data_IF_904504462256
#
_entry.id   IF_904504462256
#
_cell.length_a   1.000
_cell.length_b   1.000
_cell.length_c   1.000
_cell.angle_alpha   90.00
_cell.angle_beta   90.00
_cell.angle_gamma   90.00
#
_symmetry.space_group_name_H-M   'P 1'
#
loop_
_entity.id
_entity.type
_entity.pdbx_description
1 polymer ?
#
# COMPACT_ATOMS: atom_id res chain seq x y z
N UNK A 1 -43.59 -47.48 -55.72
CA UNK A 1 -44.07 -45.96 -55.40
C UNK A 1 -43.03 -44.73 -55.70
N UNK A 2 -42.76 -44.62 -57.20
CA UNK A 2 -43.93 -44.10 -57.81
C UNK A 2 -43.43 -42.43 -57.85
N UNK A 3 -42.88 -41.82 -59.04
CA UNK A 3 -42.24 -41.50 -60.14
C UNK A 3 -41.51 -40.22 -60.52
N UNK A 4 -40.45 -39.92 -60.97
CA UNK A 4 -40.04 -39.18 -62.43
C UNK A 4 -40.13 -38.00 -62.24
N UNK A 5 -39.11 -36.71 -62.30
CA UNK A 5 -38.96 -36.12 -63.74
C UNK A 5 -37.86 -34.93 -63.46
N UNK A 6 -37.13 -34.83 -64.14
CA UNK A 6 -36.22 -33.60 -64.59
C UNK A 6 -36.93 -32.25 -65.03
N UNK A 7 -36.11 -31.44 -64.24
CA UNK A 7 -35.58 -29.97 -65.30
C UNK A 7 -34.99 -29.14 -64.61
N UNK A 8 -33.53 -28.71 -65.69
CA UNK A 8 -33.23 -27.32 -65.46
C UNK A 8 -33.72 -26.36 -66.11
N UNK A 9 -33.86 -25.13 -66.14
CA UNK A 9 -34.09 -23.95 -66.28
C UNK A 9 -34.20 -22.55 -65.57
N UNK A 10 -33.13 -22.08 -65.91
CA UNK A 10 -33.23 -20.16 -66.04
C UNK A 10 -34.24 -19.45 -66.30
N UNK A 11 -34.61 -18.39 -65.25
CA UNK A 11 -34.54 -17.38 -65.59
C UNK A 11 -35.08 -16.45 -64.66
N UNK A 12 -34.65 -14.78 -64.68
CA UNK A 12 -35.25 -13.38 -64.70
C UNK A 12 -36.15 -12.95 -63.12
N UNK A 13 -35.62 -11.97 -62.56
CA UNK A 13 -35.40 -10.63 -62.60
C UNK A 13 -36.73 -10.26 -61.75
N UNK A 14 -36.41 -9.17 -60.86
CA UNK A 14 -37.62 -8.59 -60.30
C UNK A 14 -37.91 -7.91 -58.83
N UNK A 15 -37.53 -6.68 -58.54
CA UNK A 15 -37.01 -5.37 -56.94
C UNK A 15 -38.69 -5.96 -56.16
N UNK A 16 -37.82 -5.99 -54.98
CA UNK A 16 -39.18 -5.84 -54.25
C UNK A 16 -38.21 -5.08 -53.02
N UNK A 17 -38.32 -3.91 -53.05
CA UNK A 17 -37.26 -3.38 -51.68
C UNK A 17 -38.17 -3.48 -50.16
N UNK A 18 -37.52 -3.83 -49.36
CA UNK A 18 -37.85 -3.95 -48.19
C UNK A 18 -36.79 -3.71 -47.11
N UNK A 19 -37.55 -2.53 -46.58
CA UNK A 19 -36.62 -1.61 -45.17
C UNK A 19 -36.10 -2.66 -43.94
N UNK A 20 -34.92 -2.73 -43.98
CA UNK A 20 -34.18 -3.13 -42.99
C UNK A 20 -34.44 -2.28 -42.28
N UNK A 21 -35.07 -2.23 -41.42
CA UNK A 21 -34.81 -2.11 -39.99
C UNK A 21 -34.13 -2.66 -39.09
N UNK A 22 -32.95 -1.36 -38.94
CA UNK A 22 -31.84 -1.53 -37.89
C UNK A 22 -32.24 -2.07 -36.75
N UNK A 23 -32.31 -3.18 -36.31
CA UNK A 23 -32.39 -3.98 -34.78
C UNK A 23 -31.53 -2.90 -34.01
N UNK A 24 -31.93 -2.75 -32.26
CA UNK A 24 -30.73 -2.24 -31.58
C UNK A 24 -29.41 -2.91 -31.57
N UNK A 25 -28.51 -2.12 -31.83
CA UNK A 25 -26.85 -3.03 -31.54
C UNK A 25 -26.58 -3.10 -30.31
N UNK A 26 -26.66 -4.59 -29.88
CA UNK A 26 -26.14 -5.28 -29.09
C UNK A 26 -24.78 -5.41 -28.94
N UNK A 27 -24.17 -4.68 -28.10
CA UNK A 27 -22.95 -5.36 -27.55
C UNK A 27 -22.66 -6.29 -28.00
N UNK A 28 -21.63 -6.92 -28.97
CA UNK A 28 -20.84 -8.19 -28.87
C UNK A 28 -20.22 -8.56 -28.04
N UNK A 29 -20.68 -8.76 -26.63
CA UNK A 29 -19.70 -9.17 -25.50
C UNK A 29 -18.66 -10.07 -26.19
N UNK A 30 -17.83 -9.13 -26.57
CA UNK A 30 -16.10 -9.82 -26.94
C UNK A 30 -15.82 -10.82 -25.98
N UNK A 31 -15.33 -11.98 -25.54
CA UNK A 31 -14.54 -12.45 -24.77
C UNK A 31 -13.51 -12.09 -23.98
N UNK A 32 -13.72 -12.00 -22.81
CA UNK A 32 -12.67 -11.55 -22.19
C UNK A 32 -11.13 -11.47 -22.17
N UNK A 33 -10.96 -10.07 -22.82
CA UNK A 33 -9.83 -9.81 -23.13
C UNK A 33 -9.86 -8.30 -22.54
N UNK A 34 -8.71 -8.41 -21.42
CA UNK A 34 -8.37 -7.00 -20.59
C UNK A 34 -7.97 -5.95 -21.26
N UNK A 35 -8.48 -4.65 -20.96
CA UNK A 35 -8.22 -3.82 -22.04
C UNK A 35 -6.47 -3.53 -21.99
N UNK A 36 -5.97 -3.23 -23.00
CA UNK A 36 -4.83 -2.85 -22.89
C UNK A 36 -3.95 -1.84 -22.07
N UNK A 37 -2.82 -2.43 -21.49
CA UNK A 37 -2.13 -1.18 -20.29
C UNK A 37 -1.18 -0.41 -21.04
N UNK A 38 -0.78 -0.94 -22.30
CA UNK A 38 0.24 0.28 -22.72
C UNK A 38 -0.03 0.05 -24.15
N UNK A 39 0.02 1.12 -25.13
CA UNK A 39 -0.37 1.38 -26.59
C UNK A 39 0.97 0.35 -27.28
N UNK A 40 1.98 0.63 -27.04
CA UNK A 40 3.16 -0.56 -27.40
C UNK A 40 3.68 -1.39 -26.40
N UNK A 41 4.66 -2.18 -26.73
CA UNK A 41 5.58 -2.79 -26.13
C UNK A 41 6.79 -2.18 -25.45
N UNK A 42 6.35 -1.54 -24.36
CA UNK A 42 7.91 -0.93 -23.62
C UNK A 42 9.07 -1.40 -23.06
N UNK A 43 8.94 -3.21 -23.34
CA UNK A 43 10.32 -3.62 -23.01
C UNK A 43 11.62 -3.85 -24.22
N UNK A 44 10.83 -2.99 -25.44
CA UNK A 44 11.70 -3.70 -26.88
C UNK A 44 11.63 -2.31 -27.41
N UNK A 45 11.91 -1.03 -27.03
CA UNK A 45 11.87 0.07 -27.45
C UNK A 45 12.90 0.33 -28.33
N UNK A 46 12.89 0.34 -29.92
CA UNK A 46 13.95 0.36 -30.84
C UNK A 46 14.52 1.82 -30.90
N UNK A 47 15.98 2.03 -31.07
CA UNK A 47 16.55 3.39 -31.43
C UNK A 47 15.87 4.19 -32.71
N UNK A 48 15.91 5.39 -32.96
CA UNK A 48 15.05 5.73 -34.26
C UNK A 48 15.92 5.68 -35.58
N UNK A 49 17.42 5.38 -35.06
CA UNK A 49 18.45 5.32 -35.84
C UNK A 49 19.15 3.99 -35.63
N UNK A 50 19.56 3.21 -35.05
CA UNK A 50 20.43 1.83 -35.18
C UNK A 50 19.84 0.60 -34.58
N UNK A 51 20.16 -0.66 -34.56
CA UNK A 51 19.53 -1.60 -34.35
C UNK A 51 19.39 -1.83 -32.92
N UNK A 52 20.12 -0.89 -31.93
CA UNK A 52 19.61 -0.59 -30.50
C UNK A 52 18.79 -0.88 -30.03
N UNK A 53 18.59 -1.60 -28.89
CA UNK A 53 17.18 -1.66 -28.46
C UNK A 53 17.27 -1.61 -26.58
N UNK A 54 16.06 -0.59 -26.11
CA UNK A 54 16.10 -0.43 -24.60
C UNK A 54 14.81 -0.96 -23.89
N UNK A 55 14.90 -1.18 -22.86
CA UNK A 55 13.79 -1.56 -21.47
C UNK A 55 13.40 -0.65 -20.87
N UNK A 56 12.40 -0.10 -20.67
CA UNK A 56 11.82 1.31 -20.51
C UNK A 56 11.06 1.02 -19.24
N UNK A 57 11.29 -0.31 -18.65
CA UNK A 57 10.74 -0.88 -17.78
C UNK A 57 12.36 -1.12 -16.58
N UNK A 58 13.29 -0.95 -17.26
CA UNK A 58 14.68 -1.15 -16.57
C UNK A 58 15.03 0.02 -15.84
N UNK A 59 16.28 -0.05 -14.71
CA UNK A 59 16.82 1.37 -14.45
C UNK A 59 17.94 1.59 -15.63
N UNK A 60 18.30 0.29 -15.43
CA UNK A 60 20.07 0.21 -16.30
C UNK A 60 19.97 0.21 -17.77
N UNK A 61 19.01 0.00 -18.76
CA UNK A 61 18.55 -0.28 -20.16
C UNK A 61 17.12 0.57 -20.06
N UNK A 62 16.82 1.59 -19.42
CA UNK A 62 15.90 2.48 -19.68
C UNK A 62 15.32 3.76 -20.54
N UNK A 63 14.56 4.45 -20.19
CA UNK A 63 14.63 5.64 -21.29
C UNK A 63 15.65 6.48 -21.33
N UNK A 64 16.52 7.16 -19.65
CA UNK A 64 17.47 7.77 -19.90
C UNK A 64 18.83 7.34 -20.48
N UNK A 65 19.05 6.33 -20.68
CA UNK A 65 19.95 5.82 -21.59
C UNK A 65 19.96 5.88 -23.05
N UNK A 66 18.35 5.57 -23.82
CA UNK A 66 17.93 5.73 -24.44
C UNK A 66 18.39 7.33 -25.39
N UNK A 67 17.78 8.08 -24.69
CA UNK A 67 18.16 9.52 -24.76
C UNK A 67 19.35 9.89 -24.76
N UNK A 68 20.54 9.71 -23.57
CA UNK A 68 21.40 9.24 -23.70
C UNK A 68 22.45 8.86 -25.05
N UNK A 69 21.89 7.75 -25.63
CA UNK A 69 22.36 6.98 -26.66
C UNK A 69 22.71 8.13 -27.88
N UNK A 70 20.60 8.78 -28.12
CA UNK A 70 20.46 9.30 -29.06
C UNK A 70 21.36 10.79 -29.06
N UNK A 71 21.40 11.20 -27.59
CA UNK A 71 22.62 12.41 -28.06
C UNK A 71 23.82 12.37 -27.95
N UNK A 72 24.58 11.12 -27.44
CA UNK A 72 26.34 10.96 -27.90
C UNK A 72 26.01 10.40 -29.11
N UNK A 73 25.31 9.37 -29.69
CA UNK A 73 25.93 8.78 -30.96
C UNK A 73 25.21 9.30 -32.05
N UNK A 74 23.57 9.97 -31.94
CA UNK A 74 22.91 9.85 -33.07
C UNK A 74 23.26 11.81 -32.77
N UNK A 75 23.25 12.28 -32.05
CA UNK A 75 23.40 13.98 -31.93
C UNK A 75 22.20 14.71 -31.90
N UNK A 76 21.00 13.81 -31.63
CA UNK A 76 19.25 13.75 -31.51
C UNK A 76 19.19 14.45 -30.32
N UNK A 77 18.67 15.74 -29.83
CA UNK A 77 17.91 15.73 -28.87
C UNK A 77 16.30 16.32 -28.75
N UNK A 78 15.49 15.43 -28.02
CA UNK A 78 14.00 14.98 -28.02
C UNK A 78 13.63 16.61 -27.14
N UNK A 79 13.42 17.34 -27.54
CA UNK A 79 12.95 18.41 -26.47
C UNK A 79 11.32 18.25 -25.67
N UNK A 80 11.62 18.41 -24.69
CA UNK A 80 10.15 18.47 -23.90
C UNK A 80 9.69 17.15 -23.38
N UNK A 81 10.35 15.90 -23.24
CA UNK A 81 10.12 14.79 -23.16
C UNK A 81 8.96 14.38 -22.00
N UNK A 82 9.34 15.08 -21.36
CA UNK A 82 8.11 14.74 -20.06
C UNK A 82 6.65 15.41 -20.53
N UNK A 83 6.43 15.67 -21.70
CA UNK A 83 5.15 16.10 -22.52
C UNK A 83 4.69 15.25 -23.03
N UNK A 84 5.36 14.32 -23.65
CA UNK A 84 5.36 13.54 -24.64
C UNK A 84 4.53 12.34 -23.60
N UNK A 85 3.22 11.84 -24.17
CA UNK A 85 2.83 11.21 -23.65
C UNK A 85 2.97 9.35 -23.64
N UNK A 86 3.64 8.96 -24.56
CA UNK A 86 3.95 7.64 -24.48
C UNK A 86 5.72 7.78 -25.54
N UNK A 87 6.36 7.89 -24.86
CA UNK A 87 8.67 7.70 -25.57
C UNK A 87 8.19 6.73 -26.37
N UNK A 88 7.65 5.26 -26.01
CA UNK A 88 8.38 3.86 -26.81
C UNK A 88 7.33 4.33 -28.40
N UNK A 89 5.98 4.53 -28.18
CA UNK A 89 5.20 4.83 -29.99
C UNK A 89 5.91 6.02 -30.30
N UNK A 90 6.24 6.94 -29.77
CA UNK A 90 7.22 8.20 -29.87
C UNK A 90 8.53 7.89 -30.87
N UNK A 91 9.23 6.89 -30.47
CA UNK A 91 10.39 6.02 -30.74
C UNK A 91 10.09 5.10 -32.08
N UNK A 92 9.28 4.69 -32.00
CA UNK A 92 8.73 3.69 -33.10
C UNK A 92 8.31 4.64 -34.12
N UNK A 93 7.67 5.08 -34.14
CA UNK A 93 7.00 6.37 -35.37
C UNK A 93 8.12 6.56 -36.00
N UNK A 94 9.07 7.78 -35.10
CA UNK A 94 10.20 8.39 -35.30
C UNK A 94 11.49 7.46 -36.41
N UNK A 95 11.23 5.89 -36.03
CA UNK A 95 12.27 5.37 -36.18
C UNK A 95 12.24 4.77 -38.01
N UNK A 96 10.55 4.95 -37.89
CA UNK A 96 10.02 4.36 -39.24
C UNK A 96 9.78 5.67 -40.25
N UNK A 97 9.89 7.25 -39.77
CA UNK A 97 10.39 7.92 -41.00
C UNK A 97 11.88 8.00 -41.38
N UNK A 98 12.85 8.05 -40.38
CA UNK A 98 14.15 8.23 -40.60
C UNK A 98 14.20 7.46 -41.49
N UNK A 99 13.71 6.12 -41.60
CA UNK A 99 13.94 5.19 -42.26
C UNK A 99 14.18 5.44 -43.87
N UNK A 100 13.22 6.43 -44.00
CA UNK A 100 12.57 6.80 -45.84
C UNK A 100 12.83 8.57 -45.15
N UNK A 101 13.47 9.03 -44.59
CA UNK A 101 13.48 10.47 -44.84
C UNK A 101 14.57 11.37 -44.26
N UNK A 102 15.26 12.20 -44.71
CA UNK A 102 16.85 12.17 -43.70
C UNK A 102 16.08 13.41 -42.58
N UNK A 103 16.63 13.19 -41.37
CA UNK A 103 16.83 14.32 -39.72
C UNK A 103 16.16 15.50 -40.40
N UNK A 104 17.24 15.91 -41.08
CA UNK A 104 17.31 17.65 -41.46
C UNK A 104 15.91 17.88 -41.92
N UNK A 105 15.05 17.55 -43.02
CA UNK A 105 13.86 17.59 -42.58
C UNK A 105 12.77 17.73 -41.33
N UNK A 106 13.03 17.12 -40.81
CA UNK A 106 11.96 17.44 -39.50
C UNK A 106 12.76 17.99 -38.25
N UNK A 107 14.02 17.87 -37.66
CA UNK A 107 14.65 18.29 -36.93
C UNK A 107 15.68 19.49 -37.44
N UNK A 108 15.30 20.38 -36.67
CA UNK A 108 16.19 22.03 -36.46
C UNK A 108 17.44 21.46 -36.12
N UNK A 109 18.41 22.37 -36.91
CA UNK A 109 19.86 21.71 -36.21
C UNK A 109 20.63 22.87 -35.82
N UNK A 110 21.33 22.89 -34.88
CA UNK A 110 21.79 23.51 -33.83
C UNK A 110 23.63 23.39 -33.88
N UNK A 111 24.05 24.46 -34.04
CA UNK A 111 25.84 24.46 -34.02
C UNK A 111 26.40 24.35 -33.01
N UNK A 112 26.81 23.37 -32.14
CA UNK A 112 27.70 23.26 -30.88
C UNK A 112 29.17 23.01 -31.18
N UNK A 113 30.01 24.03 -30.16
CA UNK A 113 31.67 24.21 -30.29
C UNK A 113 32.37 23.12 -29.55
N UNK A 114 31.03 21.87 -29.03
CA UNK A 114 31.67 20.98 -28.07
C UNK A 114 31.28 19.68 -28.91
N UNK A 115 32.02 18.34 -28.78
CA UNK A 115 31.36 16.99 -28.73
C UNK A 115 30.48 16.68 -27.34
N UNK A 116 30.31 15.27 -27.43
CA UNK A 116 29.61 14.77 -26.63
C UNK A 116 30.33 14.35 -25.72
N UNK A 117 31.52 14.11 -25.46
CA UNK A 117 32.01 13.96 -24.62
C UNK A 117 33.05 15.53 -23.93
N UNK A 118 32.92 16.38 -24.18
CA UNK A 118 33.48 17.48 -23.71
C UNK A 118 34.93 17.72 -24.17
N UNK A 119 34.87 17.34 -25.95
CA UNK A 119 36.32 17.53 -26.51
C UNK A 119 35.70 18.82 -27.21
N UNK A 120 36.59 19.63 -27.59
CA UNK A 120 36.48 21.38 -28.49
C UNK A 120 36.46 20.55 -30.15
N UNK A 121 35.10 20.70 -30.45
CA UNK A 121 35.06 20.66 -32.04
C UNK A 121 33.94 21.53 -32.62
N UNK A 122 34.89 22.99 -33.29
CA UNK A 122 34.00 23.85 -33.91
C UNK A 122 32.78 23.36 -35.08
N UNK A 123 31.91 23.65 -34.58
CA UNK A 123 30.42 23.92 -35.74
C UNK A 123 30.25 22.26 -35.98
N UNK A 124 29.61 21.79 -34.72
CA UNK A 124 29.49 20.09 -34.67
C UNK A 124 27.76 20.29 -34.69
N UNK A 125 27.31 19.63 -35.56
CA UNK A 125 25.75 19.86 -35.62
C UNK A 125 24.64 18.50 -34.55
N UNK A 126 23.74 19.43 -34.69
CA UNK A 126 23.11 18.84 -33.43
C UNK A 126 21.52 18.70 -34.41
N UNK A 127 20.62 17.58 -33.75
CA UNK A 127 19.65 17.81 -34.17
C UNK A 127 18.80 18.40 -33.30
N UNK A 128 17.43 18.94 -32.62
CA UNK A 128 16.52 19.18 -32.22
C UNK A 128 15.20 19.02 -33.11
N UNK A 129 14.19 17.77 -32.33
CA UNK A 129 13.83 17.26 -32.63
C UNK A 129 12.54 17.78 -31.39
N UNK A 130 11.48 18.80 -31.95
CA UNK A 130 10.52 19.39 -30.94
C UNK A 130 8.91 19.92 -31.47
N UNK A 131 8.55 19.97 -30.38
CA UNK A 131 7.11 20.06 -31.67
C UNK A 131 6.99 21.93 -32.05
N UNK A 132 7.64 22.83 -32.45
CA UNK A 132 8.03 23.59 -33.07
C UNK A 132 7.82 22.85 -34.88
N UNK A 133 8.09 21.68 -34.78
CA UNK A 133 7.71 21.21 -35.81
C UNK A 133 6.47 20.91 -36.22
N UNK A 134 5.38 20.72 -37.34
CA UNK A 134 4.42 20.53 -37.73
C UNK A 134 4.25 19.09 -37.39
N UNK A 135 4.83 18.03 -37.90
CA UNK A 135 4.57 16.64 -38.13
C UNK A 135 4.70 15.97 -36.52
N UNK A 136 6.27 16.71 -35.62
CA UNK A 136 6.21 16.40 -34.32
C UNK A 136 4.85 16.77 -33.52
N UNK A 137 4.71 17.95 -33.40
CA UNK A 137 3.44 18.38 -33.01
C UNK A 137 2.25 17.63 -33.03
N UNK A 138 1.62 17.41 -34.44
CA UNK A 138 0.59 16.00 -35.09
C UNK A 138 1.12 14.72 -34.02
N UNK A 139 2.15 14.17 -34.11
CA UNK A 139 2.42 13.04 -33.37
C UNK A 139 2.58 13.11 -32.06
N UNK A 140 2.86 13.90 -30.72
CA UNK A 140 2.32 14.11 -29.71
C UNK A 140 1.08 14.54 -29.43
N UNK A 141 0.25 15.20 -30.48
CA UNK A 141 -0.91 15.79 -29.77
C UNK A 141 -2.00 13.61 -30.10
N UNK A 142 -1.67 13.25 -31.14
CA UNK A 142 -1.95 12.26 -31.47
C UNK A 142 -1.75 10.79 -30.64
N UNK A 143 -0.71 10.76 -29.63
CA UNK A 143 -0.11 10.03 -28.72
C UNK A 143 -0.53 10.47 -28.00
N UNK A 144 -1.20 11.51 -27.08
CA UNK A 144 -1.66 12.16 -26.23
C UNK A 144 -3.32 11.55 -26.21
N UNK A 145 -4.18 11.90 -27.53
CA UNK A 145 -5.21 11.45 -27.61
C UNK A 145 -5.42 9.59 -27.17
N UNK A 146 -4.72 9.53 -28.06
CA UNK A 146 -4.35 7.44 -28.14
C UNK A 146 -4.13 6.99 -26.85
N UNK A 147 -3.19 7.46 -25.63
CA UNK A 147 -2.93 7.44 -24.51
C UNK A 147 -4.24 7.95 -23.79
N UNK A 148 -5.02 8.73 -24.23
CA UNK A 148 -6.17 8.91 -23.08
C UNK A 148 -7.15 8.51 -23.66
N UNK A 149 -7.41 7.77 -24.50
CA UNK A 149 -8.56 6.87 -25.26
C UNK A 149 -8.08 5.24 -24.04
N UNK A 150 -6.80 5.06 -24.16
CA UNK A 150 -6.42 3.63 -23.53
C UNK A 150 -6.76 3.90 -22.22
N UNK A 151 -6.48 4.86 -21.24
CA UNK A 151 -6.85 4.94 -20.13
C UNK A 151 -8.32 5.04 -20.17
N UNK A 152 -9.10 6.10 -20.17
CA UNK A 152 -10.15 6.24 -20.33
C UNK A 152 -11.48 4.05 -20.54
N UNK A 153 -10.50 3.76 -21.33
CA UNK A 153 -11.28 2.35 -21.50
C UNK A 153 -11.16 1.08 -20.25
N UNK A 154 -9.72 1.73 -20.12
CA UNK A 154 -8.81 0.88 -19.06
C UNK A 154 -9.94 1.02 -17.35
N UNK A 155 -9.91 2.65 -17.21
CA UNK A 155 -10.89 3.12 -16.24
C UNK A 155 -12.09 2.40 -16.07
N UNK A 156 -13.32 2.23 -17.25
CA UNK A 156 -14.39 2.00 -17.59
C UNK A 156 -14.43 0.56 -17.27
N UNK A 157 -13.47 -0.26 -17.97
CA UNK A 157 -12.83 -2.08 -17.60
C UNK A 157 -13.32 -2.17 -15.87
N UNK A 158 -12.06 -1.52 -15.65
CA UNK A 158 -11.87 -1.67 -13.88
C UNK A 158 -12.69 -1.23 -12.90
N UNK A 159 -13.87 -0.35 -13.40
CA UNK A 159 -14.83 0.22 -12.35
C UNK A 159 -16.09 -0.75 -12.87
N UNK A 160 -16.66 -1.74 -13.84
CA UNK A 160 -17.68 -2.49 -14.00
C UNK A 160 -17.04 -3.90 -14.31
N UNK A 161 -15.67 -4.28 -13.76
CA UNK A 161 -15.07 -5.34 -13.58
C UNK A 161 -15.55 -5.64 -12.79
N UNK A 162 -15.89 -7.33 -12.72
CA UNK A 162 -16.20 -8.71 -11.11
C UNK A 162 -15.99 -9.38 -10.98
N UNK A 163 -14.63 -9.82 -12.02
CA UNK A 163 -13.76 -10.75 -12.02
C UNK A 163 -12.45 -10.39 -11.12
N UNK A 164 -12.96 -9.00 -10.07
CA UNK A 164 -11.80 -8.81 -9.78
C UNK A 164 -11.69 -9.75 -7.98
N UNK A 165 -10.56 -10.39 -7.81
CA UNK A 165 -10.94 -11.12 -6.45
C UNK A 165 -8.98 -10.53 -5.84
N UNK A 166 -9.26 -10.22 -4.52
CA UNK A 166 -7.83 -9.99 -4.01
C UNK A 166 -8.41 -9.52 -2.40
N UNK A 167 -7.36 -10.64 -1.73
CA UNK A 167 -7.23 -10.29 -0.90
C UNK A 167 -6.48 -9.14 0.32
N UNK A 168 -7.51 -8.01 1.47
CA UNK A 168 -6.58 -6.69 1.67
C UNK A 168 -4.78 -7.14 2.09
N UNK A 169 -4.55 -5.55 2.15
CA UNK A 169 -3.01 -5.51 2.25
C UNK A 169 -2.76 -5.18 4.12
N UNK A 170 -4.05 -5.29 4.66
CA UNK A 170 -3.73 -5.45 6.16
C UNK A 170 -4.59 -6.63 6.55
N UNK A 171 -5.67 -6.89 6.81
CA UNK A 171 -6.33 -7.54 7.31
C UNK A 171 -6.47 -9.03 6.54
N UNK A 172 -6.84 -10.30 7.50
CA UNK A 172 -6.94 -11.55 6.42
C UNK A 172 -8.13 -11.72 5.72
N UNK A 173 -9.77 -11.43 6.86
CA UNK A 173 -10.76 -12.10 6.40
C UNK A 173 -11.43 -11.01 5.47
N UNK A 174 -10.53 -10.21 4.75
CA UNK A 174 -11.57 -9.19 3.79
C UNK A 174 -11.00 -9.84 2.03
N UNK A 175 -12.13 -9.99 1.55
CA UNK A 175 -11.70 -10.10 0.25
C UNK A 175 -12.50 -9.06 -0.95
N UNK A 176 -12.10 -8.53 -2.03
CA UNK A 176 -12.98 -7.72 -2.56
C UNK A 176 -12.96 -8.07 -3.69
N UNK A 177 -14.35 -8.40 -3.99
CA UNK A 177 -15.21 -8.39 -5.37
C UNK A 177 -14.70 -7.29 -6.51
N UNK A 178 -14.22 -6.15 -6.18
CA UNK A 178 -14.10 -5.15 -7.27
C UNK A 178 -13.06 -4.31 -6.63
N UNK A 179 -12.42 -3.31 -7.71
CA UNK A 179 -11.51 -2.45 -7.33
C UNK A 179 -11.84 -0.96 -6.42
N UNK A 180 -12.73 -1.07 -6.85
CA UNK A 180 -13.50 0.12 -5.94
C UNK A 180 -13.82 0.00 -4.46
N UNK A 181 -14.25 -1.55 -4.20
CA UNK A 181 -14.95 -1.97 -2.94
C UNK A 181 -13.14 -2.00 -2.36
N UNK A 182 -12.08 -3.05 -2.50
CA UNK A 182 -11.03 -3.02 -2.01
C UNK A 182 -10.49 -1.67 -1.76
N UNK A 183 -10.23 -0.69 -2.47
CA UNK A 183 -9.85 1.03 -2.26
C UNK A 183 -10.36 1.20 -1.17
N UNK A 184 -11.93 1.45 -1.06
CA UNK A 184 -12.96 1.77 0.07
C UNK A 184 -12.20 1.10 1.48
N UNK A 185 -12.33 -0.31 1.21
CA UNK A 185 -12.32 -0.86 2.58
C UNK A 185 -10.91 -0.59 3.04
N UNK A 186 -9.51 -0.18 2.63
CA UNK A 186 -8.01 0.09 2.85
C UNK A 186 -8.42 1.56 3.49
N UNK A 187 -8.80 2.69 3.19
CA UNK A 187 -9.92 3.65 4.05
C UNK A 187 -10.70 3.37 4.98
N UNK A 188 -11.41 2.70 5.15
CA UNK A 188 -12.77 2.73 5.76
C UNK A 188 -11.92 2.13 6.77
N UNK A 189 -11.15 0.61 7.10
CA UNK A 189 -11.06 -0.27 8.21
C UNK A 189 -9.25 0.13 8.26
N UNK A 190 -8.46 0.71 7.24
CA UNK A 190 -6.98 0.70 7.31
C UNK A 190 -6.62 2.03 7.43
N UNK A 191 -7.61 3.25 7.45
CA UNK A 191 -7.45 4.70 7.23
C UNK A 191 -5.85 5.17 5.98
N UNK A 192 -5.85 3.88 5.15
CA UNK A 192 -4.87 4.29 4.12
C UNK A 192 -5.85 4.39 3.10
N UNK A 193 -4.99 6.10 2.68
CA UNK A 193 -5.56 6.72 1.34
C UNK A 193 -4.82 6.86 0.34
N UNK A 194 -5.29 5.68 -0.81
CA UNK A 194 -4.37 5.74 -2.30
C UNK A 194 -5.22 6.96 -2.41
N UNK A 195 -6.58 6.93 -3.19
CA UNK A 195 -6.89 8.20 -3.67
C UNK A 195 -8.72 7.74 -3.76
N UNK A 196 -9.11 8.75 -3.83
CA UNK A 196 -10.84 7.97 -4.20
C UNK A 196 -10.62 6.68 -5.60
N UNK A 197 -11.61 5.65 -5.56
CA UNK A 197 -11.74 4.76 -6.28
C UNK A 197 -12.16 5.39 -7.70
N UNK A 198 -12.51 6.74 -8.10
CA UNK A 198 -13.40 7.02 -9.19
C UNK A 198 -12.23 7.65 -9.89
N UNK A 199 -11.34 8.03 -9.16
CA UNK A 199 -10.29 9.19 -9.76
C UNK A 199 -8.78 8.55 -9.79
N UNK A 200 -9.20 6.65 -9.62
CA UNK A 200 -7.71 5.84 -9.81
C UNK A 200 -7.98 5.47 -10.46
N UNK A 201 -6.42 4.76 -11.74
CA UNK A 201 -6.50 4.38 -13.17
C UNK A 201 -5.57 3.38 -13.03
N UNK A 202 -4.95 2.04 -13.48
CA UNK A 202 -4.25 0.84 -13.19
C UNK A 202 -3.53 0.70 -12.04
N UNK A 203 -5.25 0.53 -10.93
CA UNK A 203 -5.20 0.19 -9.77
C UNK A 203 -4.78 -1.19 -9.63
N UNK A 204 -4.63 -2.14 -10.12
CA UNK A 204 -3.95 -3.37 -9.92
C UNK A 204 -2.60 -3.32 -9.81
N UNK A 205 -1.72 -2.71 -11.17
CA UNK A 205 -0.11 -2.08 -10.56
C UNK A 205 -0.29 -1.12 -9.34
N UNK A 206 -1.06 -0.32 -9.16
CA UNK A 206 -0.60 0.72 -7.90
C UNK A 206 -0.95 -0.49 -6.71
N UNK A 207 -1.50 -1.26 -6.61
CA UNK A 207 -1.66 -2.29 -5.35
C UNK A 207 -0.16 -2.95 -4.82
N UNK A 208 0.10 -3.27 -6.30
CA UNK A 208 1.16 -4.38 -6.65
C UNK A 208 2.64 -3.95 -5.93
N UNK A 209 2.25 -2.28 -6.27
CA UNK A 209 3.85 -1.40 -6.03
C UNK A 209 3.51 -1.15 -4.30
N UNK A 210 2.35 -0.68 -3.79
CA UNK A 210 1.96 -0.33 -2.21
C UNK A 210 2.53 -2.10 -1.36
N UNK A 211 2.19 -2.77 -2.15
CA UNK A 211 2.44 -4.40 -1.30
C UNK A 211 3.29 -4.38 -1.43
N UNK A 212 4.63 -3.91 -2.34
CA UNK A 212 5.61 -4.06 -2.94
C UNK A 212 6.94 -3.02 -1.41
N UNK A 213 6.11 -1.85 -1.52
CA UNK A 213 6.84 -1.08 -0.47
C UNK A 213 6.16 -1.79 0.85
N UNK A 214 5.59 -1.79 1.22
CA UNK A 214 5.25 -2.80 2.38
C UNK A 214 5.62 -3.92 2.87
N UNK A 215 6.26 -4.96 1.76
CA UNK A 215 6.77 -5.74 2.03
C UNK A 215 8.48 -5.72 2.21
N UNK A 216 9.26 -4.86 1.71
CA UNK A 216 10.22 -4.33 1.79
C UNK A 216 10.28 -3.23 3.07
N UNK A 217 8.96 -2.83 3.94
CA UNK A 217 9.45 -2.29 5.31
C UNK A 217 9.72 -0.89 4.59
N UNK A 218 9.03 -0.33 3.40
CA UNK A 218 8.89 1.04 3.30
C UNK A 218 7.99 1.94 3.51
N UNK A 219 7.65 2.89 4.12
CA UNK A 219 6.64 3.80 4.22
C UNK A 219 6.14 4.94 3.30
N UNK A 220 4.96 4.50 2.84
CA UNK A 220 4.30 5.07 1.58
C UNK A 220 4.37 6.75 1.72
N UNK A 221 3.86 7.34 2.51
CA UNK A 221 4.69 8.57 2.66
C UNK A 221 5.62 9.38 2.45
N UNK A 222 6.88 8.80 3.31
CA UNK A 222 8.22 8.90 3.86
C UNK A 222 9.00 8.51 2.82
N UNK A 223 8.65 7.26 2.44
CA UNK A 223 9.83 6.59 1.71
C UNK A 223 10.93 5.96 2.54
N UNK A 224 11.01 6.44 3.98
CA UNK A 224 11.69 5.92 5.06
C UNK A 224 11.81 4.38 4.99
N UNK A 225 12.99 3.70 5.13
CA UNK A 225 12.91 2.21 5.55
C UNK A 225 13.20 1.97 7.01
N UNK A 226 12.28 0.63 7.13
CA UNK A 226 11.87 0.29 8.53
C UNK A 226 12.67 -0.87 9.01
N UNK A 227 12.71 -1.32 9.85
CA UNK A 227 13.28 -2.55 10.18
C UNK A 227 12.53 -3.82 10.56
N UNK A 228 11.47 -3.37 11.02
CA UNK A 228 10.13 -4.33 11.32
C UNK A 228 8.96 -3.93 10.79
N UNK A 229 7.80 -4.91 10.74
CA UNK A 229 6.48 -4.26 10.18
C UNK A 229 6.24 -3.79 11.18
N UNK A 230 5.88 -4.36 12.59
CA UNK A 230 5.57 -3.09 13.45
C UNK A 230 5.91 -2.17 13.94
N UNK A 231 7.49 -1.90 13.82
CA UNK A 231 7.59 -0.53 13.88
C UNK A 231 7.13 0.61 12.25
N UNK A 232 7.26 0.18 11.35
CA UNK A 232 6.86 0.86 10.10
C UNK A 232 5.28 1.17 10.27
N UNK A 233 4.39 0.14 11.54
CA UNK A 233 3.24 0.51 11.39
C UNK A 233 2.98 1.57 12.32
N UNK A 234 3.85 1.24 13.55
CA UNK A 234 3.44 2.31 14.25
C UNK A 234 3.65 3.58 14.43
N UNK A 235 5.27 3.44 13.71
CA UNK A 235 5.44 4.84 12.51
C UNK A 235 3.88 5.47 11.56
N UNK A 236 3.79 4.61 10.79
CA UNK A 236 2.51 5.29 10.14
C UNK A 236 1.49 5.78 10.64
N UNK A 237 1.02 5.02 12.35
CA UNK A 237 -0.08 5.49 12.99
C UNK A 237 0.16 6.78 13.68
N UNK A 238 1.31 6.91 14.52
CA UNK A 238 1.87 8.15 15.26
C UNK A 238 2.30 9.21 14.06
N UNK A 239 2.78 9.03 12.96
CA UNK A 239 2.71 10.23 12.49
C UNK A 239 1.64 10.60 10.79
N UNK A 240 1.00 9.97 11.54
CA UNK A 240 -0.34 10.23 11.04
C UNK A 240 0.05 10.14 8.51
N UNK A 241 1.06 8.88 8.16
CA UNK A 241 1.60 8.46 7.36
C UNK A 241 0.59 7.88 6.45
N UNK A 242 -0.64 8.19 6.27
CA UNK A 242 -1.89 7.84 6.30
C UNK A 242 -1.70 7.48 4.72
N UNK A 243 -1.43 8.66 3.80
CA UNK A 243 -1.62 8.66 2.06
C UNK A 243 -0.21 8.28 1.51
N UNK A 244 -0.01 8.01 0.19
CA UNK A 244 0.71 8.12 -0.22
C UNK A 244 1.46 9.27 -0.75
N UNK A 245 2.68 9.02 -0.79
CA UNK A 245 3.89 10.48 -0.95
C UNK A 245 3.60 11.15 -2.25
N UNK A 246 3.03 12.51 -1.83
CA UNK A 246 2.57 13.45 -2.75
C UNK A 246 3.19 14.10 -3.65
N UNK A 247 4.90 14.36 -3.33
CA UNK A 247 5.27 14.73 -3.76
C UNK A 247 6.43 13.65 -4.87
N UNK A 248 6.02 12.19 -4.72
CA UNK A 248 6.52 11.56 -5.73
C UNK A 248 6.07 11.35 -7.11
N UNK A 249 6.02 12.43 -8.18
CA UNK A 249 5.51 12.12 -9.27
C UNK A 249 5.18 10.79 -9.94
N UNK A 250 6.06 10.08 -9.42
CA UNK A 250 5.39 8.61 -10.08
C UNK A 250 4.35 7.93 -10.21
N UNK A 251 4.04 8.21 -8.46
CA UNK A 251 2.26 7.69 -8.67
C UNK A 251 1.45 8.74 -9.12
N UNK A 252 1.41 10.14 -10.03
CA UNK A 252 0.88 10.79 -10.58
C UNK A 252 0.06 10.11 -12.25
N UNK A 253 0.77 9.00 -12.48
CA UNK A 253 0.51 7.89 -13.72
C UNK A 253 -0.73 7.28 -13.25
N UNK A 254 -1.37 7.17 -11.83
CA UNK A 254 -2.42 6.27 -10.80
C UNK A 254 -3.52 7.50 -10.96
N UNK A 255 -3.12 8.53 -11.38
CA UNK A 255 -4.55 9.29 -11.08
C UNK A 255 -5.09 10.02 -12.89
N UNK A 256 -6.43 9.82 -13.38
CA UNK A 256 -7.23 10.11 -14.14
C UNK A 256 -7.22 11.28 -14.18
N UNK A 257 -6.81 12.53 -13.33
CA UNK A 257 -7.01 13.67 -13.47
C UNK A 257 -5.38 14.04 -14.67
N UNK A 258 -4.72 13.63 -14.04
CA UNK A 258 -3.06 13.96 -15.06
C UNK A 258 -3.10 13.25 -16.72
N UNK A 259 -3.76 12.60 -17.03
CA UNK A 259 -4.56 12.70 -18.86
C UNK A 259 -5.07 13.69 -19.57
N UNK A 260 -5.89 14.41 -18.57
CA UNK A 260 -6.79 15.58 -18.89
C UNK A 260 -5.71 16.70 -19.69
N UNK A 261 -6.55 16.61 -21.03
CA UNK A 261 -6.31 17.73 -21.84
C UNK A 261 -5.98 19.62 -20.75
N UNK A 262 -4.68 20.31 -20.73
CA UNK A 262 -4.87 21.39 -20.21
C UNK A 262 -5.53 21.75 -18.94
N UNK A 263 -5.09 21.04 -17.63
CA UNK A 263 -4.65 22.37 -16.57
C UNK A 263 -3.90 21.11 -15.40
N UNK A 264 -3.17 21.35 -15.77
CA UNK A 264 -1.76 20.68 -14.70
C UNK A 264 -1.90 21.58 -13.65
N UNK A 265 -2.88 21.32 -12.27
CA UNK A 265 -3.33 22.67 -11.28
C UNK A 265 -1.78 23.23 -11.37
N UNK A 266 -1.13 24.38 -11.20
CA UNK A 266 -0.12 24.82 -10.69
C UNK A 266 0.27 24.33 -9.35
N UNK A 267 1.66 23.17 -9.71
CA UNK A 267 2.17 23.00 -8.44
C UNK A 267 1.98 23.96 -7.09
N UNK A 268 1.15 23.58 -6.29
CA UNK A 268 1.21 24.28 -5.11
C UNK A 268 1.82 23.42 -3.88
N UNK A 269 3.16 24.04 -3.59
CA UNK A 269 3.82 23.13 -2.43
C UNK A 269 2.75 22.69 -0.99
N UNK A 270 3.04 21.63 -0.50
CA UNK A 270 1.98 21.12 0.40
C UNK A 270 1.94 22.36 1.95
N UNK A 271 2.74 23.25 1.82
CA UNK A 271 3.23 24.56 3.00
C UNK A 271 1.81 25.31 1.95
N UNK A 272 1.52 25.43 0.70
CA UNK A 272 0.61 26.45 0.30
C UNK A 272 -0.40 26.19 -0.02
N UNK A 273 -0.96 24.33 -0.15
CA UNK A 273 -2.77 23.96 -0.22
C UNK A 273 -3.63 24.67 0.76
N UNK A 274 -4.46 25.58 0.71
CA UNK A 274 -5.83 25.68 1.64
C UNK A 274 -5.67 24.58 2.80
N UNK A 275 -6.21 24.98 3.91
CA UNK A 275 -6.41 24.49 5.12
C UNK A 275 -7.52 23.07 4.67
N UNK A 276 -8.20 23.54 4.01
CA UNK A 276 -9.53 22.80 3.44
C UNK A 276 -9.17 21.76 3.10
N UNK A 277 -8.00 20.79 2.60
CA UNK A 277 -7.52 20.23 2.33
C UNK A 277 -7.23 19.00 3.39
N UNK A 278 -6.44 19.86 4.54
CA UNK A 278 -7.04 18.90 5.66
C UNK A 278 -8.40 18.53 6.03
N UNK A 279 -8.40 17.95 5.23
CA UNK A 279 -9.87 17.03 5.46
C UNK A 279 -9.68 16.06 7.09
N UNK A 280 -8.51 16.29 7.80
CA UNK A 280 -8.65 15.70 8.87
C UNK A 280 -8.12 16.59 10.28
N UNK A 281 -8.43 17.82 10.10
CA UNK A 281 -8.43 18.52 11.32
C UNK A 281 -10.42 18.74 11.79
N UNK A 282 -10.17 17.87 12.35
CA UNK A 282 -11.85 17.94 13.59
C UNK A 282 -12.07 16.23 13.59
N UNK A 283 -11.87 15.75 15.10
CA UNK A 283 -12.82 15.07 16.13
C UNK A 283 -13.55 13.20 15.02
N UNK A 284 -12.48 12.72 15.40
CA UNK A 284 -12.71 11.69 16.57
C UNK A 284 -12.19 10.92 16.74
N UNK A 285 -11.93 10.36 18.56
CA UNK A 285 -10.82 9.17 18.64
C UNK A 285 -11.65 7.89 17.81
N UNK A 286 -11.68 7.66 17.26
CA UNK A 286 -11.97 6.48 16.13
C UNK A 286 -9.99 5.56 16.02
N UNK A 287 -9.41 5.10 17.26
CA UNK A 287 -8.57 4.03 17.44
C UNK A 287 -9.27 3.28 16.78
N UNK A 288 -9.04 2.91 15.94
CA UNK A 288 -9.36 1.53 14.68
C UNK A 288 -8.27 0.21 15.13
N UNK A 289 -8.85 -0.16 15.99
CA UNK A 289 -7.91 -1.50 16.39
C UNK A 289 -7.11 -2.07 15.16
N UNK A 290 -6.09 -1.42 15.55
CA UNK A 290 -4.60 -1.45 14.60
C UNK A 290 -4.39 -3.17 15.32
N UNK A 291 -4.61 -3.67 15.94
CA UNK A 291 -4.24 -4.87 16.52
C UNK A 291 -3.85 -5.96 15.79
N UNK A 292 -4.75 -6.28 14.45
CA UNK A 292 -5.06 -7.36 13.50
C UNK A 292 -4.18 -7.25 12.84
N UNK A 293 -2.79 -7.04 12.84
CA UNK A 293 -1.53 -7.43 11.70
C UNK A 293 -1.20 -8.18 12.37
N UNK A 294 -1.11 -8.76 13.22
CA UNK A 294 -0.29 -9.53 13.93
C UNK A 294 -0.97 -11.16 13.03
N UNK A 295 -0.39 -11.25 12.11
CA UNK A 295 -0.74 -12.21 10.98
C UNK A 295 0.00 -13.98 11.48
N UNK A 296 -0.22 -14.13 13.12
CA UNK A 296 -0.56 -15.65 13.07
C UNK A 296 -1.33 -15.77 13.99
N UNK A 297 -2.09 -16.70 13.96
CA UNK A 297 -2.86 -17.28 14.87
C UNK A 297 -1.86 -17.61 16.17
N UNK A 298 -1.08 -17.36 16.82
CA UNK A 298 -0.78 -17.20 18.21
C UNK A 298 -1.32 -18.13 18.98
N UNK A 299 -0.99 -19.48 19.09
CA UNK A 299 -1.25 -20.06 19.89
C UNK A 299 -0.94 -19.60 21.52
N UNK A 300 -1.97 -19.60 22.32
CA UNK A 300 -1.66 -19.20 23.52
C UNK A 300 -1.24 -20.30 24.24
N UNK A 301 -0.44 -20.34 25.42
CA UNK A 301 -0.06 -21.42 26.27
C UNK A 301 -0.61 -21.68 27.90
N UNK A 302 -1.00 -22.78 28.51
CA UNK A 302 -1.67 -22.47 29.44
C UNK A 302 -0.30 -22.23 30.35
N UNK A 303 -0.81 -21.43 31.37
CA UNK A 303 0.03 -20.76 32.58
C UNK A 303 0.36 -21.90 33.45
N UNK A 304 -0.44 -23.41 33.54
CA UNK A 304 0.76 -24.25 33.93
C UNK A 304 0.91 -25.56 33.37
N UNK A 305 0.82 -25.52 32.15
CA UNK A 305 1.37 -26.42 31.41
C UNK A 305 1.69 -26.38 29.94
N UNK A 306 2.52 -27.13 29.17
CA UNK A 306 2.88 -27.02 27.49
C UNK A 306 1.29 -27.40 27.04
N UNK A 307 0.74 -27.29 27.14
CA UNK A 307 -0.67 -27.16 26.49
C UNK A 307 -0.96 -26.12 25.72
N UNK A 308 -1.18 -25.68 24.51
CA UNK A 308 -1.71 -24.36 23.79
C UNK A 308 -2.20 -24.52 22.13
N UNK A 309 -3.50 -23.68 22.77
CA UNK A 309 -4.74 -23.56 22.05
C UNK A 309 -4.87 -21.73 21.57
N UNK A 310 -5.23 -22.23 19.99
CA UNK A 310 -5.29 -20.97 19.64
C UNK A 310 -6.91 -20.07 19.98
N UNK A 311 -7.67 -20.62 21.17
CA UNK A 311 -9.07 -20.20 21.64
C UNK A 311 -8.16 -19.50 23.27
N UNK A 312 -9.28 -18.10 23.87
CA UNK A 312 -8.87 -18.55 25.30
C UNK A 312 -9.97 -19.11 26.01
N UNK A 313 -11.23 -19.20 25.44
CA UNK A 313 -12.03 -19.64 26.18
C UNK A 313 -11.73 -21.12 26.36
N UNK A 314 -10.96 -21.66 25.39
CA UNK A 314 -10.84 -23.25 25.12
C UNK A 314 -9.92 -23.59 26.19
N UNK A 315 -9.05 -22.50 26.47
CA UNK A 315 -7.70 -22.81 27.41
C UNK A 315 -8.35 -22.29 28.66
N UNK A 316 -9.15 -21.42 29.16
CA UNK A 316 -9.24 -21.13 30.32
C UNK A 316 -9.99 -23.10 30.77
N UNK A 317 -11.05 -23.48 30.14
CA UNK A 317 -11.67 -24.63 30.50
C UNK A 317 -10.53 -25.59 30.55
N UNK A 318 -9.99 -25.68 29.87
CA UNK A 318 -8.41 -26.58 29.86
C UNK A 318 -7.99 -26.31 31.76
N UNK A 319 -7.72 -25.41 32.23
CA UNK A 319 -7.22 -24.81 33.12
C UNK A 319 -8.23 -25.02 34.42
N UNK A 320 -9.75 -24.92 34.37
CA UNK A 320 -10.34 -25.59 35.13
C UNK A 320 -10.50 -26.89 35.05
N UNK A 321 -10.36 -27.93 33.76
CA UNK A 321 -10.37 -29.43 33.77
C UNK A 321 -9.08 -30.13 34.83
N UNK A 322 -8.02 -29.68 34.21
CA UNK A 322 -6.90 -30.45 34.47
C UNK A 322 -6.20 -29.93 35.45
N UNK A 323 -6.52 -28.45 36.16
CA UNK A 323 -5.40 -27.80 37.08
C UNK A 323 -6.47 -27.16 37.62
N UNK A 324 -7.92 -27.82 38.10
CA UNK A 324 -8.89 -27.13 39.53
C UNK A 324 -8.35 -25.85 38.97
N UNK A 325 -8.17 -24.86 38.11
CA UNK A 325 -7.93 -23.79 38.20
C UNK A 325 -8.85 -22.48 37.57
N UNK A 326 -9.59 -21.61 38.06
CA UNK A 326 -10.65 -20.45 37.20
C UNK A 326 -9.77 -19.12 37.71
N UNK A 327 -9.67 -18.97 36.26
CA UNK A 327 -8.92 -17.66 36.39
C UNK A 327 -9.53 -16.74 36.51
N UNK A 328 -11.00 -16.67 35.97
CA UNK A 328 -11.99 -15.52 35.72
C UNK A 328 -12.30 -15.46 37.21
N UNK A 329 -12.81 -16.14 38.25
CA UNK A 329 -13.19 -16.17 39.60
C UNK A 329 -11.89 -15.84 40.17
N UNK A 330 -10.47 -16.02 39.99
CA UNK A 330 -9.66 -15.72 40.51
C UNK A 330 -9.39 -14.18 40.50
N UNK A 331 -9.67 -13.66 39.10
CA UNK A 331 -9.17 -12.10 39.06
C UNK A 331 -10.44 -11.56 39.21
N UNK A 332 -11.63 -11.56 39.39
CA UNK A 332 -13.39 -11.50 39.31
C UNK A 332 -13.43 -9.69 39.99
N UNK A 333 -12.51 -10.18 40.80
CA UNK A 333 -12.38 -8.31 41.88
C UNK A 333 -11.21 -7.43 41.54
N UNK A 334 -10.31 -7.82 40.69
CA UNK A 334 -9.38 -7.15 40.31
C UNK A 334 -9.02 -6.55 38.69
N UNK A 335 -7.94 -5.22 39.17
CA UNK A 335 -8.16 -4.25 37.88
C UNK A 335 -7.46 -4.73 36.71
N UNK A 336 -7.60 -4.41 35.65
CA UNK A 336 -6.68 -5.20 34.49
C UNK A 336 -5.17 -4.88 34.62
N UNK A 337 -4.93 -4.14 35.84
CA UNK A 337 -3.01 -3.89 35.80
C UNK A 337 -3.15 -5.08 36.76
N UNK A 338 -3.88 -5.47 37.73
CA UNK A 338 -3.53 -6.33 38.75
C UNK A 338 -3.57 -7.84 37.53
N UNK A 339 -4.79 -8.07 36.93
CA UNK A 339 -4.37 -9.16 35.87
C UNK A 339 -3.58 -9.95 35.43
N UNK A 340 -2.73 -8.32 34.84
CA UNK A 340 -1.41 -8.55 34.14
C UNK A 340 -0.43 -9.06 35.15
N UNK A 341 -0.23 -8.62 36.45
CA UNK A 341 0.67 -9.12 37.51
C UNK A 341 0.64 -10.54 37.52
N UNK A 342 -0.87 -11.34 37.94
CA UNK A 342 -0.98 -12.51 38.00
C UNK A 342 -0.39 -13.42 37.07
N UNK A 343 -0.84 -13.17 36.13
CA UNK A 343 -0.02 -14.02 34.72
C UNK A 343 1.26 -13.59 34.87
N UNK A 344 1.80 -12.49 34.68
CA UNK A 344 3.04 -13.08 34.65
C UNK A 344 3.77 -13.60 35.94
N UNK A 345 3.18 -13.01 37.54
CA UNK A 345 3.78 -13.99 38.79
C UNK A 345 3.81 -15.29 38.21
N UNK A 346 2.66 -15.83 37.74
CA UNK A 346 2.45 -17.87 37.45
C UNK A 346 3.07 -17.64 36.49
N UNK A 347 3.46 -17.32 35.51
CA UNK A 347 4.62 -17.22 34.30
C UNK A 347 5.59 -18.08 34.92
N UNK A 348 6.29 -16.79 35.71
CA UNK A 348 7.28 -16.58 36.38
C UNK A 348 7.78 -17.75 37.13
N UNK A 349 6.81 -17.64 38.39
CA UNK A 349 7.23 -18.63 39.15
C UNK A 349 7.27 -20.13 38.45
N UNK A 350 6.37 -21.00 37.35
CA UNK A 350 6.70 -22.05 36.60
C UNK A 350 8.24 -21.84 36.22
N UNK A 351 8.27 -20.93 35.06
CA UNK A 351 9.72 -20.74 34.72
C UNK A 351 10.83 -20.82 35.73
N UNK A 352 10.88 -20.28 36.70
CA UNK A 352 11.90 -20.29 37.93
C UNK A 352 11.55 -21.87 38.61
N UNK A 353 10.63 -22.81 37.82
CA UNK A 353 10.05 -23.73 39.08
C UNK A 353 10.22 -23.94 40.51
N UNK A 354 9.10 -22.98 41.16
CA UNK A 354 8.66 -22.66 42.45
C UNK A 354 7.23 -22.63 42.42
N UNK A 355 6.46 -22.88 43.46
CA UNK A 355 5.40 -23.30 43.56
C UNK A 355 4.32 -21.91 43.83
N UNK A 356 3.82 -21.49 43.07
CA UNK A 356 2.71 -20.38 43.18
C UNK A 356 2.04 -20.35 44.50
N UNK A 357 1.76 -21.45 45.68
CA UNK A 357 0.60 -21.05 46.78
C UNK A 357 1.84 -21.34 48.26
N UNK A 358 2.88 -22.04 47.92
CA UNK A 358 3.58 -22.31 49.31
C UNK A 358 5.27 -21.35 49.30
N UNK A 359 5.57 -21.07 47.95
CA UNK A 359 6.83 -20.84 47.53
C UNK A 359 8.05 -21.76 47.30
N UNK A 360 7.85 -22.96 47.42
CA UNK A 360 8.81 -24.09 47.55
C UNK A 360 9.35 -24.18 46.15
N UNK A 361 10.49 -24.28 45.96
CA UNK A 361 11.64 -24.28 44.86
C UNK A 361 11.68 -25.84 44.76
N UNK A 362 11.44 -26.44 43.32
CA UNK A 362 11.30 -27.73 42.65
C UNK A 362 12.79 -27.93 42.14
N UNK A 363 13.28 -28.99 41.99
CA UNK A 363 14.48 -29.51 40.96
C UNK A 363 14.05 -29.21 39.20
N UNK A 364 12.81 -29.90 39.22
CA UNK A 364 12.53 -29.93 37.83
C UNK A 364 11.11 -29.84 37.77
N UNK A 365 10.77 -29.42 36.50
CA UNK A 365 9.07 -28.88 36.15
C UNK A 365 8.11 -30.33 36.12
N UNK A 366 8.92 -31.70 35.86
CA UNK A 366 7.94 -32.59 36.41
C UNK A 366 7.75 -32.83 37.94
N UNK A 367 8.26 -32.34 38.88
CA UNK A 367 8.40 -32.46 40.24
C UNK A 367 7.80 -31.16 40.28
N UNK A 368 7.62 -29.91 39.95
CA UNK A 368 6.62 -28.95 40.40
C UNK A 368 5.50 -29.60 39.63
N UNK A 369 4.80 -29.92 38.92
CA UNK A 369 3.61 -30.58 38.37
C UNK A 369 3.15 -31.40 38.85
N UNK A 370 4.10 -32.33 39.98
CA UNK A 370 3.49 -33.34 40.70
C UNK A 370 3.37 -32.66 42.16
N UNK A 371 4.10 -31.75 42.59
CA UNK A 371 3.90 -31.34 43.81
C UNK A 371 2.14 -30.25 43.54
N UNK A 372 2.30 -29.51 42.40
CA UNK A 372 1.02 -28.52 42.20
C UNK A 372 0.00 -29.58 42.24
N UNK A 373 -0.11 -30.98 41.73
CA UNK A 373 -0.79 -31.55 41.75
C UNK A 373 -1.42 -32.50 42.72
N UNK A 374 -0.35 -32.99 43.81
CA UNK A 374 -0.62 -33.46 45.25
C UNK A 374 -1.17 -32.91 45.73
N UNK A 375 -0.43 -31.64 45.75
CA UNK A 375 -1.35 -30.48 47.40
C UNK A 375 -2.21 -30.05 46.82
N UNK A 376 -2.86 -29.92 45.64
CA UNK A 376 -3.75 -28.98 44.84
C UNK A 376 -3.56 -27.43 45.20
N UNK A 377 -2.13 -27.19 44.65
CA UNK A 377 -1.38 -26.03 44.98
C UNK A 377 -1.58 -25.09 43.24
N UNK A 378 -2.41 -25.34 42.73
CA UNK A 378 -3.06 -24.70 41.89
C UNK A 378 -3.81 -23.45 42.16
N UNK A 379 -3.90 -22.89 42.77
CA UNK A 379 -4.46 -21.58 43.69
C UNK A 379 -3.76 -20.65 43.72
N UNK A 380 -3.92 -18.89 43.07
CA UNK A 380 -3.07 -17.88 43.74
C UNK A 380 -3.47 -17.29 45.11
N UNK A 381 -2.74 -17.30 46.11
CA UNK A 381 -3.03 -16.70 47.27
C UNK A 381 -3.11 -15.31 47.50
N UNK A 382 -4.63 -14.62 47.55
CA UNK A 382 -4.08 -13.17 47.18
C UNK A 382 -3.98 -12.80 48.49
N UNK A 383 -3.74 -13.05 49.66
CA UNK A 383 -3.48 -12.31 50.90
C UNK A 383 -2.16 -12.33 50.82
N UNK A 384 -1.58 -13.10 50.52
CA UNK A 384 0.14 -13.35 50.81
C UNK A 384 0.91 -12.26 49.52
N UNK A 385 0.36 -10.99 48.72
CA UNK A 385 0.57 -10.10 48.13
C UNK A 385 2.08 -10.47 47.58
N UNK A 386 2.28 -12.11 46.84
CA UNK A 386 3.73 -11.63 46.58
C UNK A 386 3.72 -11.20 44.89
N UNK A 387 2.35 -11.67 44.34
CA UNK A 387 2.26 -11.57 43.22
C UNK A 387 1.80 -10.23 42.55
N UNK A 388 1.81 -9.05 43.65
CA UNK A 388 1.23 -7.76 43.26
C UNK A 388 2.83 -6.65 43.80
N UNK A 389 3.56 -7.37 43.11
CA UNK A 389 5.61 -6.17 43.19
C UNK A 389 5.38 -5.64 41.61
N UNK A 390 5.89 -4.45 41.41
CA UNK A 390 6.38 -3.67 40.43
C UNK A 390 6.72 -4.68 39.53
N UNK A 391 7.71 -5.47 39.85
CA UNK A 391 8.48 -6.15 38.68
C UNK A 391 7.76 -6.91 37.59
N UNK A 392 6.06 -7.22 38.34
CA UNK A 392 5.20 -8.20 37.18
C UNK A 392 4.34 -7.16 36.67
N UNK A 393 4.51 -6.19 36.36
CA UNK A 393 4.14 -5.22 35.12
C UNK A 393 4.85 -5.73 33.51
N UNK A 394 6.25 -6.01 34.09
CA UNK A 394 6.41 -6.35 33.10
C UNK A 394 6.71 -7.46 32.17
N UNK A 395 6.24 -7.67 31.48
CA UNK A 395 5.73 -9.59 30.58
C UNK A 395 7.13 -10.43 31.18
N UNK A 396 6.46 -11.63 31.51
CA UNK A 396 7.64 -12.55 31.42
C UNK A 396 8.21 -13.24 30.10
N UNK A 397 7.59 -13.06 29.14
CA UNK A 397 7.62 -13.84 27.81
C UNK A 397 7.01 -12.65 27.05
N UNK A 398 8.46 -12.49 26.23
CA UNK A 398 8.20 -11.76 24.99
C UNK A 398 6.85 -11.74 24.14
N UNK A 399 5.49 -11.35 23.64
CA UNK A 399 4.54 -11.33 22.48
C UNK A 399 3.87 -12.61 23.60
N UNK A 400 3.40 -12.71 24.91
CA UNK A 400 2.15 -13.03 25.81
C UNK A 400 1.04 -12.75 25.27
N UNK A 401 0.32 -13.94 24.24
CA UNK A 401 -0.99 -14.10 23.90
C UNK A 401 -2.04 -14.00 24.72
N UNK A 402 -1.86 -14.57 26.03
CA UNK A 402 -2.97 -14.66 26.65
C UNK A 402 -3.41 -13.42 27.40
N UNK A 403 -2.04 -12.13 27.19
CA UNK A 403 -2.23 -10.87 27.78
C UNK A 403 -3.34 -10.00 27.16
N UNK A 404 -2.87 -10.58 25.81
CA UNK A 404 -3.44 -9.76 24.61
C UNK A 404 -5.50 -9.92 25.01
N UNK A 405 -5.68 -10.66 25.64
CA UNK A 405 -7.03 -11.76 25.68
C UNK A 405 -7.70 -11.14 27.30
N UNK A 406 -6.79 -10.55 27.98
CA UNK A 406 -7.08 -9.75 28.81
C UNK A 406 -8.49 -8.50 28.95
N UNK A 407 -8.22 -8.01 27.90
CA UNK A 407 -9.27 -6.69 27.29
C UNK A 407 -10.56 -6.93 27.00
N UNK A 408 -10.82 -8.37 26.53
CA UNK A 408 -12.21 -8.60 26.46
C UNK A 408 -13.27 -8.65 27.55
N UNK A 409 -13.00 -9.20 28.90
CA UNK A 409 -13.74 -9.21 29.57
C UNK A 409 -13.97 -7.74 30.95
N UNK A 410 -12.94 -6.70 30.27
CA UNK A 410 -13.51 -5.19 30.48
C UNK A 410 -14.87 -4.99 30.28
N UNK A 411 -14.72 -4.59 28.58
CA UNK A 411 -15.89 -3.94 27.86
C UNK A 411 -17.38 -4.33 28.63
N UNK A 412 -17.43 -5.89 29.13
CA UNK A 412 -18.76 -5.55 29.89
C UNK A 412 -18.92 -4.95 31.13
N UNK A 413 -18.23 -4.24 31.45
CA UNK A 413 -18.01 -3.64 33.23
C UNK A 413 -17.76 -2.40 33.22
N UNK A 414 -17.65 -1.45 32.43
CA UNK A 414 -17.51 -0.22 32.29
C UNK A 414 -18.21 0.36 32.77
N UNK A 415 -18.65 1.18 34.28
CA UNK A 415 -19.14 2.15 34.76
C UNK A 415 -18.88 1.71 36.37
N UNK A 416 -17.88 2.50 36.58
CA UNK A 416 -17.20 2.81 37.99
C UNK A 416 -16.68 2.04 38.68
N UNK A 417 -15.23 2.72 38.78
CA UNK A 417 -14.37 2.83 39.75
C UNK A 417 -12.88 3.54 39.17
N UNK A 418 -12.55 4.99 39.81
CA UNK A 418 -12.24 5.64 39.90
C UNK A 418 -10.83 5.28 40.94
N UNK A 419 -9.65 5.42 40.72
CA UNK A 419 -8.76 5.50 41.71
C UNK A 419 -8.01 4.22 42.30
N UNK A 420 -6.82 3.96 41.92
CA UNK A 420 -5.65 4.18 42.36
C UNK A 420 -4.29 4.02 41.75
N UNK A 421 -4.11 5.17 40.67
CA UNK A 421 -2.67 5.08 39.95
C UNK A 421 -1.75 6.10 40.07
N UNK A 422 -0.63 5.72 40.96
CA UNK A 422 0.45 6.59 41.74
C UNK A 422 0.61 7.75 40.61
N UNK A 423 1.10 8.76 40.71
CA UNK A 423 1.12 9.51 39.91
C UNK A 423 2.70 9.74 40.00
N UNK A 424 3.00 9.68 38.59
CA UNK A 424 4.70 9.56 38.50
C UNK A 424 4.94 11.72 38.26
N UNK A 425 5.39 11.83 39.28
CA UNK A 425 6.29 12.82 39.53
C UNK A 425 7.34 13.08 38.50
N UNK A 426 7.44 13.89 37.18
CA UNK A 426 8.36 13.83 36.40
C UNK A 426 8.84 15.36 36.81
N UNK A 427 10.45 14.38 37.00
CA UNK A 427 11.47 15.72 37.36
C UNK A 427 11.03 17.04 36.31
N UNK A 428 10.87 17.94 37.02
CA UNK A 428 11.12 19.64 36.19
C UNK A 428 12.34 19.80 35.62
N UNK A 429 12.37 19.33 34.34
CA UNK A 429 13.87 19.84 33.38
C UNK A 429 13.65 21.24 32.84
N UNK A 430 14.04 22.41 33.85
CA UNK A 430 13.94 24.16 33.45
C UNK A 430 15.08 23.54 32.55
N UNK A 431 14.56 23.26 31.24
CA UNK A 431 15.05 24.33 29.84
C UNK A 431 15.54 25.56 29.86
N UNK A 432 16.80 26.13 30.12
CA UNK A 432 16.55 27.51 29.71
C UNK A 432 16.71 27.49 28.25
N UNK A 433 15.73 28.14 28.23
CA UNK A 433 15.54 28.80 26.20
C UNK A 433 16.17 30.25 26.18
N UNK A 434 17.29 30.09 24.80
CA UNK A 434 17.44 30.67 24.56
C UNK A 434 17.09 32.08 24.54
N UNK A 435 16.51 33.49 24.98
CA UNK A 435 16.02 34.43 24.54
C UNK A 435 16.53 35.06 23.55
N UNK A 436 17.14 35.14 22.71
CA UNK A 436 17.58 35.42 21.47
C UNK A 436 16.42 34.60 20.26
N UNK A 437 16.43 33.20 20.28
CA UNK A 437 15.18 32.47 19.85
C UNK A 437 14.20 32.98 20.08
N UNK A 438 13.55 33.35 20.96
CA UNK A 438 12.26 34.07 21.09
C UNK A 438 12.21 35.33 20.47
N UNK A 439 13.19 36.08 20.78
CA UNK A 439 13.02 37.69 20.07
C UNK A 439 13.27 37.48 18.28
N UNK A 440 13.74 36.60 17.95
CA UNK A 440 13.43 36.34 15.89
C UNK A 440 11.97 35.78 15.92
N UNK A 441 10.97 35.05 16.51
CA UNK A 441 9.99 34.74 16.49
C UNK A 441 8.57 35.61 16.44
N UNK A 442 9.11 36.85 17.02
CA UNK A 442 8.32 37.95 17.11
C UNK A 442 8.42 39.06 16.09
N UNK A 443 9.11 39.54 15.55
CA UNK A 443 9.55 40.72 14.47
C UNK A 443 8.66 40.21 13.54
N UNK A 444 7.14 40.78 13.48
CA UNK A 444 6.48 41.11 12.66
C UNK A 444 6.11 40.92 11.10
N UNK A 445 4.99 39.90 11.04
CA UNK A 445 4.31 40.40 9.85
C UNK A 445 3.48 41.21 9.62
N UNK A 446 3.87 42.60 8.83
CA UNK A 446 3.12 43.63 8.87
C UNK A 446 3.57 44.17 7.15
N UNK A 447 2.69 43.52 6.18
CA UNK A 447 1.98 44.36 5.29
C UNK A 447 1.31 43.32 4.68
#
# INVERSE_FOLDING_TARGET
MSTQLSNANDDEGGEASKSTIIGPLNFTKDSSTDPPTSLVDERTVPCMFCSNTYDFHTADNGSDQCLAHLYLVHRLVVADVKEIACLPSYCYYWKEKFAHEPVEKYCSSMLLNQLPDGTSSPNEKYFLLSDVEPLDYELRQRLRREKLELVLTRHQFERTDRNFYRGCLYCRDYRAETRPEFVSHLYTKHFLLLGKPEHLVFVDELIEIVQDKLNRLICLFCEKLFKDRPTLKEHMRKKGHKRINPDNHYYDRFFLVNYRLKQKPEYVPIAKRKEESRVFASDSDSDSDWSDWNGEEQTTTCLFCTHAEANVDTLKRHMVAKHTFDFDQTVADMSFYQRVKVVNFIRRQMHIRKCIACGEQCPDYESLCKHLAELNHFRLDKEAGAWDQPEYFFPTYEDDQFLCHLEEVDNERDELSQEEGSIVISESVTASINLDAESLSLENFKL
#
